data_IF_985921055892
#
_entry.id   IF_985921055892
#
_cell.length_a   1.000
_cell.length_b   1.000
_cell.length_c   1.000
_cell.angle_alpha   90.00
_cell.angle_beta   90.00
_cell.angle_gamma   90.00
#
_symmetry.space_group_name_H-M   'P 1'
#
loop_
_entity.id
_entity.type
_entity.pdbx_description
1 polymer ?
#
# COMPACT_ATOMS: atom_id res chain seq x y z
N UNK A 1 19.21 0.56 12.28
CA UNK A 1 19.18 -0.31 11.81
C UNK A 1 18.59 -0.65 11.76
N UNK A 2 17.75 -0.89 11.70
CA UNK A 2 16.92 -2.10 10.88
C UNK A 2 16.77 -1.63 9.85
N UNK A 3 16.85 -2.73 8.96
CA UNK A 3 16.58 -2.50 7.76
C UNK A 3 15.96 -4.39 7.45
N UNK A 4 14.76 -3.82 8.07
CA UNK A 4 14.33 -4.96 8.21
C UNK A 4 13.51 -5.02 7.49
N UNK A 5 12.76 -5.82 6.67
CA UNK A 5 12.27 -6.27 5.18
C UNK A 5 11.10 -6.95 6.06
N UNK A 6 9.62 -6.59 5.77
CA UNK A 6 8.19 -6.89 5.80
C UNK A 6 7.89 -8.32 4.84
N UNK A 7 7.63 -9.27 5.39
CA UNK A 7 7.07 -10.26 4.37
C UNK A 7 5.38 -9.99 4.63
N UNK A 8 4.52 -10.89 4.22
CA UNK A 8 3.18 -11.10 4.18
C UNK A 8 3.18 -11.98 5.51
N UNK A 9 3.64 -12.47 5.41
CA UNK A 9 3.55 -13.36 7.25
C UNK A 9 3.85 -12.68 7.93
N UNK A 10 5.01 -11.49 7.98
CA UNK A 10 4.75 -10.22 9.08
C UNK A 10 3.66 -9.78 9.35
N UNK A 11 2.58 -8.97 8.31
CA UNK A 11 1.58 -8.48 8.22
C UNK A 11 0.56 -9.21 8.82
N UNK A 12 0.52 -10.54 8.86
CA UNK A 12 -0.77 -11.18 9.58
C UNK A 12 0.30 -11.48 11.23
N UNK A 13 1.51 -11.48 11.32
CA UNK A 13 1.47 -11.67 12.59
C UNK A 13 1.71 -10.20 13.47
N UNK A 14 1.70 -8.77 12.78
CA UNK A 14 1.63 -7.97 13.46
C UNK A 14 -0.21 -7.48 14.01
N UNK A 15 -1.13 -8.47 13.31
CA UNK A 15 -2.06 -8.07 13.45
C UNK A 15 -3.09 -7.46 12.25
N UNK A 16 -2.64 -7.29 11.05
CA UNK A 16 -2.94 -6.88 10.15
C UNK A 16 -4.55 -7.62 9.57
N UNK A 17 -5.25 -7.17 8.83
CA UNK A 17 -5.84 -7.67 8.16
C UNK A 17 -5.11 -7.76 6.94
N UNK A 18 -5.14 -9.26 6.63
CA UNK A 18 -4.56 -9.86 6.06
C UNK A 18 -5.03 -11.13 5.03
N UNK A 19 -5.28 -10.87 3.95
CA UNK A 19 -5.79 -12.25 3.01
C UNK A 19 -5.14 -12.32 1.67
N UNK A 20 -5.04 -13.65 1.22
CA UNK A 20 -4.21 -14.16 0.23
C UNK A 20 -4.91 -13.53 -0.92
N UNK A 21 -6.31 -13.52 -1.05
CA UNK A 21 -6.84 -13.17 -2.16
C UNK A 21 -8.42 -12.31 -1.67
N UNK A 22 -8.49 -11.84 -2.76
CA UNK A 22 -9.73 -10.44 -2.22
C UNK A 22 -11.09 -11.59 -1.75
N UNK A 23 -11.50 -12.58 -2.10
CA UNK A 23 -12.74 -13.35 -2.06
C UNK A 23 -13.00 -13.51 -0.26
N UNK A 24 -11.03 -14.32 -0.05
CA UNK A 24 -11.52 -14.40 1.14
C UNK A 24 -11.54 -12.97 2.59
N UNK A 25 -11.07 -11.88 1.80
CA UNK A 25 -11.61 -10.49 2.63
C UNK A 25 -13.11 -10.62 2.16
N UNK A 26 -13.41 -10.91 1.57
CA UNK A 26 -14.89 -10.20 1.30
C UNK A 26 -15.90 -11.35 2.14
N UNK A 27 -15.27 -12.52 2.57
CA UNK A 27 -16.11 -13.94 3.20
C UNK A 27 -15.73 -13.55 4.42
N UNK A 28 -14.58 -13.40 5.26
CA UNK A 28 -14.32 -12.79 6.55
C UNK A 28 -14.45 -11.80 7.18
N UNK A 29 -14.34 -10.58 6.32
CA UNK A 29 -14.44 -9.36 7.24
C UNK A 29 -15.45 -8.72 6.42
N UNK A 30 -15.62 -7.74 7.31
CA UNK A 30 -16.88 -6.50 7.09
C UNK A 30 -16.42 -5.63 6.25
N UNK A 31 -17.01 -4.87 5.32
CA UNK A 31 -16.37 -4.19 4.27
C UNK A 31 -17.23 -3.25 3.55
N UNK A 32 -16.40 -1.99 2.82
CA UNK A 32 -17.65 -1.37 2.71
C UNK A 32 -16.63 -0.41 1.06
N UNK A 33 -17.05 0.02 0.25
CA UNK A 33 -16.77 0.33 -0.73
C UNK A 33 -16.87 1.73 -0.92
N UNK A 34 -15.90 2.43 -1.10
CA UNK A 34 -16.14 3.89 -1.26
C UNK A 34 -15.13 4.70 -2.08
N UNK A 35 -15.50 5.42 -2.78
CA UNK A 35 -14.63 6.32 -3.86
C UNK A 35 -14.59 7.74 -3.26
N UNK A 36 -12.83 8.00 -2.91
CA UNK A 36 -12.40 8.79 -3.00
C UNK A 36 -11.09 9.61 -3.94
N UNK A 37 -10.72 10.44 -3.83
CA UNK A 37 -9.84 11.02 -4.73
C UNK A 37 -8.89 11.12 -3.68
N UNK A 38 -7.31 10.68 -4.37
CA UNK A 38 -6.00 10.65 -3.78
C UNK A 38 -5.87 11.41 -2.72
N UNK A 39 -6.79 12.56 -2.61
CA UNK A 39 -6.24 13.45 -1.38
C UNK A 39 -6.85 12.91 -0.36
N UNK A 40 -8.38 12.67 -0.65
CA UNK A 40 -9.23 12.16 0.32
C UNK A 40 -8.57 11.32 1.01
N UNK A 41 -8.09 9.98 0.30
CA UNK A 41 -7.36 9.04 0.61
C UNK A 41 -6.20 9.28 1.69
N UNK A 42 -5.07 10.17 1.22
CA UNK A 42 -4.10 10.17 1.59
C UNK A 42 -4.39 11.11 2.97
N UNK A 43 -5.42 11.45 3.31
CA UNK A 43 -6.33 12.65 4.86
C UNK A 43 -6.35 11.67 5.64
N UNK A 44 -7.26 10.99 5.16
CA UNK A 44 -8.04 9.75 5.67
C UNK A 44 -6.92 8.79 6.62
N UNK A 45 -6.22 8.07 5.69
CA UNK A 45 -5.19 7.19 5.89
C UNK A 45 -3.67 7.95 7.03
N UNK A 46 -3.70 9.36 7.36
CA UNK A 46 -2.69 9.87 7.88
C UNK A 46 -3.16 10.44 9.19
N UNK A 47 -4.50 10.81 8.82
CA UNK A 47 -5.15 10.49 10.32
C UNK A 47 -5.44 9.58 11.26
N UNK A 48 -5.26 8.63 10.91
CA UNK A 48 -4.76 7.36 11.75
C UNK A 48 -3.84 7.21 11.92
N UNK A 49 -2.47 7.31 11.45
CA UNK A 49 -1.43 7.49 11.93
C UNK A 49 -1.15 8.17 12.70
N UNK A 50 -1.59 9.56 12.22
CA UNK A 50 -1.52 10.51 13.60
C UNK A 50 -2.18 10.16 14.67
N UNK A 51 -3.04 9.37 14.87
CA UNK A 51 -3.73 8.70 16.38
C UNK A 51 -3.35 7.71 16.81
N UNK A 52 -1.77 7.47 15.77
CA UNK A 52 -1.01 6.13 16.47
C UNK A 52 -1.21 4.92 15.83
N UNK A 53 -2.01 4.55 14.82
CA UNK A 53 -1.81 3.24 14.14
C UNK A 53 -0.22 3.59 13.16
N UNK A 54 -0.47 2.33 13.01
CA UNK A 54 1.07 2.04 12.23
C UNK A 54 0.24 1.36 10.92
N UNK A 55 0.80 2.00 9.94
CA UNK A 55 0.34 1.62 8.20
C UNK A 55 1.52 0.79 7.88
N UNK A 56 1.27 -0.08 6.90
CA UNK A 56 2.11 -0.90 5.67
C UNK A 56 1.65 -0.55 4.36
N UNK A 57 2.57 -0.69 3.74
CA UNK A 57 1.78 -0.76 2.17
C UNK A 57 2.28 -2.10 1.16
N UNK A 58 1.65 -2.81 0.46
CA UNK A 58 1.91 -3.71 -0.48
C UNK A 58 2.75 -2.49 -1.79
N UNK A 59 3.50 -2.68 -2.52
CA UNK A 59 4.23 -2.51 -3.62
C UNK A 59 4.41 -3.27 -4.53
N UNK A 60 4.30 -3.15 -5.21
CA UNK A 60 4.69 -4.48 -6.10
C UNK A 60 5.78 -3.78 -7.58
N UNK A 61 6.04 -2.52 -7.27
CA UNK A 61 7.03 -2.20 -8.11
C UNK A 61 8.28 -2.50 -8.66
N UNK A 62 8.99 -3.31 -7.42
CA UNK A 62 10.41 -3.89 -7.72
C UNK A 62 10.01 -5.26 -8.64
N UNK A 63 9.08 -5.68 -8.19
CA UNK A 63 8.47 -7.03 -9.20
C UNK A 63 8.34 -6.71 -10.52
N UNK A 64 8.00 -5.72 -10.94
CA UNK A 64 7.41 -5.42 -12.07
C UNK A 64 8.67 -5.78 -13.24
N UNK A 65 8.35 -6.06 -14.34
CA UNK A 65 9.39 -5.94 -15.28
C UNK A 65 9.58 -4.77 -15.89
N UNK A 66 10.50 -4.68 -16.77
CA UNK A 66 10.95 -3.14 -16.96
C UNK A 66 10.50 -2.39 -17.69
N UNK A 67 9.62 -3.42 -18.68
CA UNK A 67 8.35 -2.10 -19.70
C UNK A 67 7.29 -1.73 -18.49
N UNK A 68 6.36 -2.51 -17.39
CA UNK A 68 5.53 -2.08 -16.96
C UNK A 68 6.43 -0.86 -16.05
N UNK A 69 7.31 -1.49 -15.34
CA UNK A 69 8.45 -0.20 -14.79
C UNK A 69 8.52 1.09 -15.32
N UNK A 70 8.62 1.19 -16.51
CA UNK A 70 8.79 2.16 -17.25
C UNK A 70 7.71 2.84 -17.27
N UNK A 71 7.17 2.36 -17.31
CA UNK A 71 5.14 2.80 -17.44
C UNK A 71 4.84 3.29 -16.28
N UNK A 72 5.18 3.08 -15.05
CA UNK A 72 4.79 3.68 -13.75
C UNK A 72 6.10 5.20 -13.73
N UNK A 73 7.06 4.93 -14.12
CA UNK A 73 8.23 6.01 -14.19
C UNK A 73 7.94 7.16 -14.45
N UNK A 74 7.02 7.04 -15.70
CA UNK A 74 6.52 8.15 -16.70
C UNK A 74 5.44 8.99 -15.99
N UNK A 75 4.72 7.95 -14.71
CA UNK A 75 3.97 8.91 -14.15
C UNK A 75 4.16 9.58 -12.89
N UNK A 76 5.71 9.74 -12.52
CA UNK A 76 6.48 9.87 -11.26
C UNK A 76 6.89 11.02 -11.92
N UNK A 77 7.30 12.20 -10.87
CA UNK A 77 7.92 13.14 -11.07
C UNK A 77 9.26 12.39 -10.69
N UNK A 78 10.84 13.75 -11.05
CA UNK A 78 11.50 13.09 -10.33
C UNK A 78 11.75 13.27 -9.08
N UNK A 79 11.27 13.52 -8.08
CA UNK A 79 11.67 13.47 -6.85
C UNK A 79 10.93 12.13 -6.05
N UNK A 80 10.36 11.77 -6.83
CA UNK A 80 9.26 11.26 -6.44
C UNK A 80 9.99 9.20 -6.96
N UNK A 81 10.59 9.34 -8.38
CA UNK A 81 11.64 8.59 -8.90
C UNK A 81 13.11 8.47 -7.94
N UNK A 82 13.27 9.56 -7.44
CA UNK A 82 14.46 9.33 -6.62
C UNK A 82 14.44 9.08 -5.09
N UNK A 83 13.31 9.18 -4.59
CA UNK A 83 12.51 8.05 -3.26
C UNK A 83 12.30 6.82 -3.76
N UNK A 84 12.19 6.30 -4.89
CA UNK A 84 11.51 5.08 -5.09
C UNK A 84 13.38 4.28 -5.36
N UNK A 85 14.24 5.11 -5.62
CA UNK A 85 15.29 4.58 -6.21
C UNK A 85 16.05 4.24 -4.48
N UNK A 86 16.17 5.30 -3.29
CA UNK A 86 16.18 5.25 -2.15
C UNK A 86 15.88 3.88 -1.68
N UNK A 87 14.46 3.68 -1.70
CA UNK A 87 13.71 2.39 -1.41
C UNK A 87 14.00 1.47 -1.67
N UNK A 88 14.39 1.61 -2.83
CA UNK A 88 14.94 0.33 -3.22
C UNK A 88 16.20 -0.67 -2.36
N UNK A 89 16.95 0.25 -1.39
CA UNK A 89 17.49 -0.17 -0.87
C UNK A 89 17.49 -1.31 -0.08
N UNK A 90 15.88 -0.90 0.61
CA UNK A 90 15.14 -2.08 1.82
C UNK A 90 15.28 -3.55 0.85
N UNK A 91 15.06 -3.43 -0.67
CA UNK A 91 14.44 -4.59 -1.44
C UNK A 91 15.98 -5.34 -1.60
N UNK A 92 15.79 -6.51 -0.89
CA UNK A 92 17.03 -7.52 -1.17
C UNK A 92 16.28 -9.04 -2.17
N UNK A 93 14.75 -8.84 -1.86
CA UNK A 93 14.35 -10.19 -2.95
C UNK A 93 13.06 -9.61 -3.51
N UNK A 94 13.04 -9.30 -4.60
CA UNK A 94 12.23 -8.50 -5.82
C UNK A 94 11.10 -9.37 -5.28
N UNK A 95 10.86 -10.96 -5.31
CA UNK A 95 9.49 -11.64 -5.02
C UNK A 95 9.38 -11.38 -3.79
N UNK A 96 9.82 -11.52 -2.72
CA UNK A 96 9.25 -11.38 -1.64
C UNK A 96 8.63 -10.21 -0.78
N UNK A 97 9.39 -9.28 -1.22
CA UNK A 97 10.50 -7.69 0.21
C UNK A 97 9.46 -6.84 -1.11
N UNK A 98 7.68 -7.14 -0.62
CA UNK A 98 6.70 -5.75 -1.46
C UNK A 98 6.28 -5.40 -0.43
N UNK A 99 6.33 -5.27 1.18
CA UNK A 99 5.42 -5.04 1.76
C UNK A 99 6.65 -3.79 2.87
N UNK A 100 6.02 -2.57 2.51
CA UNK A 100 6.78 -1.38 3.59
C UNK A 100 5.84 -1.14 4.35
N UNK A 101 6.90 -0.45 4.89
CA UNK A 101 6.62 0.97 6.17
C UNK A 101 5.98 1.97 5.38
N UNK A 102 4.47 2.53 6.08
CA UNK A 102 3.72 3.46 5.58
C UNK A 102 4.79 4.74 5.88
N UNK A 103 4.83 5.57 4.88
CA UNK A 103 5.45 7.25 4.66
C UNK A 103 4.50 7.40 4.03
N UNK A 104 4.26 9.05 4.69
CA UNK A 104 3.61 10.03 3.35
C UNK A 104 3.97 9.99 2.20
N UNK A 105 5.16 10.02 1.69
CA UNK A 105 5.64 10.02 0.56
C UNK A 105 4.87 8.45 -0.30
N UNK A 106 5.29 7.22 0.16
CA UNK A 106 5.03 6.11 -0.37
C UNK A 106 3.47 6.32 -0.42
N UNK A 107 3.09 6.79 0.69
CA UNK A 107 1.24 6.71 0.16
C UNK A 107 0.85 7.82 -0.60
N UNK A 108 1.73 8.60 -1.09
CA UNK A 108 1.25 9.91 -1.65
C UNK A 108 1.31 9.04 -3.63
N UNK A 109 2.74 8.41 -3.51
CA UNK A 109 2.86 7.77 -4.81
C UNK A 109 1.56 6.32 -4.99
N UNK A 110 1.29 5.75 -4.15
CA UNK A 110 0.73 4.34 -4.35
C UNK A 110 -0.75 5.23 -4.54
N UNK A 111 -0.96 6.21 -3.96
CA UNK A 111 -2.70 6.89 -4.25
C UNK A 111 -2.64 7.30 -5.44
N UNK A 112 -1.82 7.85 -5.89
CA UNK A 112 -1.49 8.50 -7.45
C UNK A 112 -1.91 7.30 -8.19
N UNK A 113 -1.13 6.58 -7.89
CA UNK A 113 -1.04 5.29 -8.34
C UNK A 113 -1.93 4.59 -9.01
N UNK A 114 -2.80 4.20 -7.83
CA UNK A 114 -4.00 3.55 -7.63
C UNK A 114 -5.35 4.09 -8.67
N UNK A 115 -5.10 5.69 -8.30
CA UNK A 115 -6.17 6.85 -9.25
C UNK A 115 -6.06 6.63 -10.47
N UNK A 116 -4.51 6.46 -10.89
CA UNK A 116 -4.23 6.39 -12.23
C UNK A 116 -4.59 4.77 -12.85
N UNK A 117 -5.07 4.16 -12.27
CA UNK A 117 -5.11 2.50 -12.42
C UNK A 117 -3.98 2.15 -13.41
N UNK A 118 -2.69 2.54 -12.68
CA UNK A 118 -0.98 1.95 -13.05
C UNK A 118 -0.94 1.12 -12.75
N UNK A 119 -1.02 0.69 -11.03
CA UNK A 119 -0.62 -0.22 -10.02
C UNK A 119 -1.37 0.20 -8.79
N UNK A 120 -1.96 -1.15 -8.78
CA UNK A 120 -2.81 -1.00 -7.44
C UNK A 120 -1.95 -1.41 -6.09
N UNK A 121 -2.08 -1.27 -5.26
CA UNK A 121 -1.82 -0.94 -3.65
C UNK A 121 -2.71 -0.95 -2.63
N UNK A 122 -2.29 -2.36 -1.89
CA UNK A 122 -3.14 -2.63 -0.54
C UNK A 122 -2.67 -1.90 0.49
N UNK A 123 -3.22 -0.96 1.48
CA UNK A 123 -2.83 -0.55 2.58
C UNK A 123 -3.45 -1.04 3.91
N UNK A 124 -2.53 -1.65 5.04
CA UNK A 124 -2.62 -1.68 6.03
C UNK A 124 -2.85 -1.15 7.18
N UNK A 125 -3.63 -0.93 8.06
CA UNK A 125 -3.53 -0.13 9.12
C UNK A 125 -3.36 -0.81 10.20
N UNK A 126 -2.67 -0.66 11.44
CA UNK A 126 -3.00 -1.22 12.35
C UNK A 126 -2.98 -0.65 13.83
N UNK A 127 -3.69 -0.44 14.70
CA UNK A 127 -4.15 0.35 15.86
C UNK A 127 -4.88 -0.07 16.86
N UNK A 128 -5.79 0.97 17.24
CA UNK A 128 -6.80 0.58 18.40
C UNK A 128 -7.88 0.19 17.19
N UNK A 129 -8.08 0.24 16.24
CA UNK A 129 -9.05 -0.30 15.16
C UNK A 129 -7.68 -0.63 13.74
N UNK A 130 -8.53 -1.73 13.28
CA UNK A 130 -7.36 -2.62 12.08
C UNK A 130 -8.47 -2.89 10.84
N UNK A 131 -8.09 -2.12 9.53
CA UNK A 131 -8.68 -1.54 8.29
C UNK A 131 -7.42 -2.11 7.64
N UNK A 132 -7.90 -2.30 6.02
CA UNK A 132 -7.57 -3.09 4.91
C UNK A 132 -7.78 -2.26 3.96
N UNK A 133 -7.09 -1.24 3.30
CA UNK A 133 -7.63 -0.67 2.00
C UNK A 133 -7.58 -0.78 0.84
N UNK A 134 -7.98 -1.83 -0.26
CA UNK A 134 -7.81 -2.62 -1.34
C UNK A 134 -8.20 -1.56 -2.21
N UNK A 135 -6.93 -0.60 -3.16
CA UNK A 135 -7.17 0.03 -3.90
C UNK A 135 -7.85 -0.91 -5.47
N UNK A 136 -9.01 -0.01 -6.05
CA UNK A 136 -9.79 -0.36 -6.95
C UNK A 136 -9.73 0.14 -8.14
N UNK A 137 -10.64 -0.40 -9.17
CA UNK A 137 -10.79 0.87 -10.34
C UNK A 137 -11.86 2.15 -9.77
N UNK A 138 -11.71 3.03 -10.95
CA UNK A 138 -12.54 3.85 -10.53
C UNK A 138 -12.67 4.72 -9.78
N UNK A 139 -11.50 4.93 -9.23
CA UNK A 139 -11.34 5.88 -7.94
C UNK A 139 -12.05 4.58 -6.39
N UNK A 140 -11.84 3.99 -6.39
CA UNK A 140 -12.49 3.12 -5.53
C UNK A 140 -11.41 2.65 -4.28
N UNK A 141 -12.02 2.58 -3.05
CA UNK A 141 -11.35 1.58 -2.38
C UNK A 141 -12.14 0.58 -1.43
N UNK A 142 -11.84 -0.51 -1.29
CA UNK A 142 -12.61 -1.33 -0.23
C UNK A 142 -12.02 -1.55 0.68
N UNK A 143 -12.73 -1.14 1.58
CA UNK A 143 -11.98 -0.47 3.01
C UNK A 143 -12.49 -2.17 4.12
N UNK A 144 -11.71 -2.57 4.44
CA UNK A 144 -11.99 -3.94 5.44
C UNK A 144 -11.88 -4.01 6.56
N UNK A 145 -12.47 -4.60 7.54
CA UNK A 145 -12.85 -4.44 8.70
C UNK A 145 -13.27 -5.12 9.81
N UNK A 146 -12.60 -5.98 11.06
CA UNK A 146 -13.31 -6.34 11.68
C UNK A 146 -14.86 -6.94 12.18
#
# INVERSE_FOLDING_TARGET
ENNYNMTTEDLHSCGAIYFANIREGFEKYRHQTVKLNRQAAVNMIMSEIKQGSQGYIDFYYYKLEDEARAKVDEMLDEDEREYLEELSKQVEDKETDIVFELTEELLDIVTRLNEMETLFSTIYLVGNTRSTWWGNYNGEYVIFTE
#
